data_IF_920152680889
#
_entry.id   IF_920152680889
#
_cell.length_a   1.000
_cell.length_b   1.000
_cell.length_c   1.000
_cell.angle_alpha   90.00
_cell.angle_beta   90.00
_cell.angle_gamma   90.00
#
_symmetry.space_group_name_H-M   'P 1'
#
loop_
_entity.id
_entity.type
_entity.pdbx_description
1 polymer ?
#
# COMPACT_ATOMS: atom_id res chain seq x y z
N UNK A 1 10.74 20.64 28.19
CA UNK A 1 11.58 19.08 28.18
C UNK A 1 12.24 19.00 26.83
N UNK A 2 13.18 18.82 27.15
CA UNK A 2 14.47 18.61 25.93
C UNK A 2 14.41 17.55 25.32
N UNK A 3 13.64 16.98 24.48
CA UNK A 3 14.05 15.87 23.92
C UNK A 3 15.39 15.56 23.14
N UNK A 4 15.85 14.80 23.49
CA UNK A 4 17.46 14.45 22.99
C UNK A 4 17.09 13.18 22.04
N UNK A 5 17.58 13.45 20.36
CA UNK A 5 17.59 12.66 19.48
C UNK A 5 18.36 11.63 19.35
N UNK A 6 19.54 11.44 20.09
CA UNK A 6 20.77 10.91 20.36
C UNK A 6 20.32 9.47 21.41
N UNK A 7 19.73 9.63 22.76
CA UNK A 7 19.25 8.51 23.42
C UNK A 7 18.93 6.83 22.64
N UNK A 8 19.99 6.16 22.82
CA UNK A 8 20.09 4.93 22.51
C UNK A 8 18.94 4.17 22.82
N UNK A 9 18.06 4.35 23.88
CA UNK A 9 17.35 3.81 24.20
C UNK A 9 15.70 4.37 23.17
N UNK A 10 15.90 5.60 23.42
CA UNK A 10 14.53 6.09 22.60
C UNK A 10 14.92 5.79 20.55
N UNK A 11 16.19 5.80 20.85
CA UNK A 11 16.59 5.07 19.00
C UNK A 11 16.08 3.66 18.91
N UNK A 12 16.68 2.78 19.62
CA UNK A 12 15.89 1.34 19.96
C UNK A 12 14.41 1.22 19.83
N UNK A 13 13.68 1.96 20.33
CA UNK A 13 12.76 1.88 20.68
C UNK A 13 11.56 2.13 19.04
N UNK A 14 12.11 3.41 18.50
CA UNK A 14 11.75 4.05 17.67
C UNK A 14 12.28 2.69 16.12
N UNK A 15 13.25 2.08 16.03
CA UNK A 15 13.74 0.73 15.06
C UNK A 15 12.29 -0.53 15.31
N UNK A 16 12.69 -0.72 16.60
CA UNK A 16 11.56 -2.01 16.83
C UNK A 16 10.10 -1.47 16.58
N UNK A 17 9.37 -0.44 16.96
CA UNK A 17 8.49 -0.28 15.84
C UNK A 17 7.87 0.27 14.69
N UNK A 18 9.23 0.73 14.09
CA UNK A 18 9.24 0.72 12.67
C UNK A 18 9.52 -0.74 12.00
N UNK A 19 9.61 -1.32 12.52
CA UNK A 19 9.74 -3.19 12.18
C UNK A 19 8.67 -3.79 12.66
N UNK A 20 7.86 -3.35 13.29
CA UNK A 20 6.58 -4.05 13.59
C UNK A 20 5.64 -3.50 12.69
N UNK A 21 5.67 -2.10 12.43
CA UNK A 21 4.84 -0.58 11.31
C UNK A 21 4.77 -2.08 9.90
N UNK A 22 6.14 -2.55 9.68
CA UNK A 22 6.41 -3.15 8.49
C UNK A 22 5.80 -4.63 7.90
N UNK A 23 5.38 -4.87 9.24
CA UNK A 23 4.43 -6.15 9.05
C UNK A 23 2.93 -6.26 9.34
N UNK A 24 2.18 -4.82 9.32
CA UNK A 24 0.91 -4.58 9.92
C UNK A 24 -0.14 -4.71 7.86
N UNK A 25 1.07 -4.70 6.91
CA UNK A 25 0.31 -5.73 5.79
C UNK A 25 0.07 -6.55 5.29
N UNK A 26 0.83 -7.32 6.21
CA UNK A 26 0.88 -8.68 6.16
C UNK A 26 -0.03 -9.36 7.21
N UNK A 27 0.25 -8.43 8.12
CA UNK A 27 -1.21 -8.79 9.03
C UNK A 27 -2.62 -9.00 8.52
N UNK A 28 -2.73 -7.94 7.75
CA UNK A 28 -4.08 -7.62 7.05
C UNK A 28 -4.33 -8.45 6.36
N UNK A 29 -3.01 -8.90 4.91
CA UNK A 29 -3.36 -9.56 4.07
C UNK A 29 -3.03 -11.29 4.42
N UNK A 30 -3.50 -12.06 5.58
CA UNK A 30 -3.36 -12.83 6.61
C UNK A 30 -4.68 -13.36 6.02
N UNK A 31 -6.01 -12.77 6.10
CA UNK A 31 -7.10 -13.07 6.07
C UNK A 31 -7.98 -13.25 4.81
N UNK A 32 -9.08 -13.74 4.23
CA UNK A 32 -9.58 -12.83 2.71
C UNK A 32 -9.99 -12.06 2.89
N UNK A 33 -10.91 -11.42 3.85
CA UNK A 33 -11.57 -10.51 3.90
C UNK A 33 -10.66 -8.93 4.36
N UNK A 34 -9.18 -9.33 4.56
CA UNK A 34 -8.51 -8.67 4.67
C UNK A 34 -7.80 -8.00 2.95
N UNK A 35 -7.66 -9.05 2.15
CA UNK A 35 -7.23 -9.27 0.95
C UNK A 35 -7.66 -8.71 -0.04
N UNK A 36 -9.51 -9.05 0.16
CA UNK A 36 -10.70 -8.31 -0.31
C UNK A 36 -10.46 -6.54 -0.45
N UNK A 37 -10.12 -6.40 1.04
CA UNK A 37 -10.17 -5.07 1.16
C UNK A 37 -8.80 -4.43 0.83
N UNK A 38 -7.42 -4.59 0.50
CA UNK A 38 -6.88 -4.19 0.51
C UNK A 38 -6.72 -4.13 -1.36
N UNK A 39 -7.11 -5.30 -1.97
CA UNK A 39 -7.44 -5.06 -3.04
C UNK A 39 -8.67 -4.18 -3.87
N UNK A 40 -9.79 -3.39 -3.13
CA UNK A 40 -10.65 -2.29 -3.22
C UNK A 40 -9.97 -1.10 -3.22
N UNK A 41 -8.92 -1.44 -2.18
CA UNK A 41 -8.01 -0.08 -1.99
C UNK A 41 -7.52 0.61 -3.00
N UNK A 42 -6.56 -0.58 -3.11
CA UNK A 42 -5.66 -0.59 -4.00
C UNK A 42 -5.82 -0.69 -5.84
N UNK A 43 -7.05 -1.04 -6.07
CA UNK A 43 -7.46 -1.22 -7.56
C UNK A 43 -8.47 0.00 -7.78
N UNK A 44 -9.67 0.04 -7.14
CA UNK A 44 -10.86 0.63 -7.08
C UNK A 44 -10.35 2.02 -6.99
N UNK A 45 -10.41 2.04 -5.31
CA UNK A 45 -9.99 3.33 -4.34
C UNK A 45 -8.71 4.02 -4.90
N UNK A 46 -7.89 3.21 -5.02
CA UNK A 46 -6.75 3.81 -5.79
C UNK A 46 -6.11 4.09 -7.20
N UNK A 47 -7.53 3.96 -8.36
CA UNK A 47 -7.35 3.90 -9.63
C UNK A 47 -6.28 3.51 -9.70
N UNK A 48 -5.70 2.22 -9.96
CA UNK A 48 -4.40 1.71 -10.41
C UNK A 48 -4.37 0.74 -11.17
N UNK A 49 -5.75 1.12 -12.39
CA UNK A 49 -6.34 0.13 -13.30
C UNK A 49 -6.92 1.37 -14.21
N UNK A 50 -6.78 2.21 -13.84
CA UNK A 50 -7.32 3.55 -14.65
C UNK A 50 -6.43 4.75 -15.26
N UNK A 51 -6.91 5.14 -16.80
CA UNK A 51 -5.76 5.89 -16.95
C UNK A 51 -4.75 7.40 -16.30
N UNK A 52 -3.76 7.87 -16.26
CA UNK A 52 -2.60 8.51 -15.56
C UNK A 52 -2.76 9.87 -16.09
N UNK A 53 -3.38 9.70 -17.66
CA UNK A 53 -3.33 11.22 -18.84
C UNK A 53 -4.42 11.03 -19.27
N UNK A 54 -4.60 12.36 -20.52
CA UNK A 54 -5.37 12.59 -21.35
C UNK A 54 -5.01 12.53 -22.41
N UNK A 55 -5.35 12.15 -23.15
CA UNK A 55 -4.75 12.03 -25.08
C UNK A 55 -5.08 12.94 -25.25
N UNK A 56 -4.57 13.93 -26.26
CA UNK A 56 -4.19 15.53 -26.49
C UNK A 56 -4.78 16.37 -26.09
N UNK A 57 -4.41 16.24 -24.64
CA UNK A 57 -4.46 17.64 -23.69
C UNK A 57 -3.10 17.41 -22.92
N UNK A 58 -2.30 18.53 -23.26
CA UNK A 58 -0.52 18.86 -22.63
C UNK A 58 -1.02 19.40 -21.17
N UNK A 59 -2.56 19.84 -20.48
CA UNK A 59 -2.23 20.92 -19.73
C UNK A 59 -3.74 20.30 -18.63
N UNK A 60 -4.13 19.43 -19.35
CA UNK A 60 -5.12 18.84 -18.25
C UNK A 60 -4.21 17.75 -17.16
N UNK A 61 -4.18 18.24 -16.07
CA UNK A 61 -4.15 17.26 -14.95
C UNK A 61 -4.67 15.78 -14.82
N UNK A 62 -4.36 14.74 -15.14
CA UNK A 62 -5.58 13.44 -14.55
C UNK A 62 -6.16 13.94 -12.87
N UNK A 63 -7.36 13.27 -12.87
CA UNK A 63 -8.16 13.48 -11.71
C UNK A 63 -7.62 12.60 -11.01
N UNK A 64 -7.02 12.38 -9.20
CA UNK A 64 -6.75 11.26 -9.15
C UNK A 64 -5.65 10.83 -8.60
N UNK A 65 -4.48 11.30 -9.10
CA UNK A 65 -2.95 10.91 -9.11
C UNK A 65 -2.55 10.85 -7.38
N UNK A 66 -3.25 11.47 -6.47
CA UNK A 66 -3.04 11.26 -5.35
C UNK A 66 -3.79 10.04 -4.71
N UNK A 67 -4.64 9.72 -5.00
CA UNK A 67 -5.19 8.19 -4.55
C UNK A 67 -4.29 7.12 -4.81
N UNK A 68 -3.95 7.33 -6.44
CA UNK A 68 -3.21 6.40 -7.27
C UNK A 68 -1.62 6.63 -6.54
N UNK A 69 -0.83 7.28 -5.85
CA UNK A 69 0.25 7.48 -5.27
C UNK A 69 -0.29 6.50 -4.00
N UNK A 70 -1.13 6.46 -3.27
CA UNK A 70 -1.38 6.00 -2.31
C UNK A 70 -1.62 4.63 -2.51
N UNK A 71 -2.27 4.14 -3.56
CA UNK A 71 -2.84 2.94 -4.05
C UNK A 71 -1.27 2.29 -4.69
N UNK A 72 -0.31 2.67 -5.33
CA UNK A 72 0.99 2.22 -5.69
C UNK A 72 2.13 2.13 -4.67
N UNK A 73 1.81 2.57 -3.44
CA UNK A 73 2.23 2.33 -2.20
C UNK A 73 2.03 1.16 -1.45
N UNK A 74 0.82 0.74 -1.30
CA UNK A 74 0.39 -0.26 -0.42
C UNK A 74 0.49 -1.62 -1.72
N UNK A 75 0.12 -1.29 -2.74
CA UNK A 75 0.33 -2.77 -3.93
C UNK A 75 1.97 -2.80 -3.93
N UNK A 76 3.48 -1.75 -4.01
CA UNK A 76 4.61 -2.50 -4.00
C UNK A 76 4.78 -3.04 -2.45
N UNK A 77 4.40 -2.31 -1.69
CA UNK A 77 4.73 -2.71 -0.30
C UNK A 77 4.37 -4.41 0.11
N UNK A 78 3.15 -4.42 -0.44
CA UNK A 78 2.65 -6.07 -0.59
C UNK A 78 3.15 -7.33 -1.45
N UNK A 79 3.26 -6.48 -2.39
CA UNK A 79 3.75 -7.11 -3.82
C UNK A 79 5.85 -7.47 -3.43
N UNK A 80 6.43 -6.97 -2.96
CA UNK A 80 7.62 -6.82 -2.46
C UNK A 80 7.89 -7.92 -1.26
N UNK A 81 6.82 -7.72 -0.29
CA UNK A 81 7.54 -8.27 0.82
C UNK A 81 6.50 -9.48 1.50
N UNK A 82 5.60 -10.00 0.36
CA UNK A 82 4.45 -10.59 0.55
C UNK A 82 3.50 -11.38 -0.69
N UNK A 83 4.81 -11.56 -1.62
CA UNK A 83 3.77 -11.98 -2.95
C UNK A 83 3.18 -13.31 -3.23
N UNK A 84 3.12 -14.19 -1.92
CA UNK A 84 2.10 -14.73 -1.97
C UNK A 84 0.76 -14.53 -1.54
N UNK A 85 0.74 -13.68 -0.49
CA UNK A 85 -0.42 -12.96 0.25
C UNK A 85 -0.85 -11.94 -1.37
N UNK A 86 0.22 -11.68 -2.02
CA UNK A 86 -0.43 -10.46 -3.50
C UNK A 86 -1.05 -11.60 -4.30
N UNK A 87 -0.59 -12.82 -4.83
CA UNK A 87 -1.03 -13.70 -5.65
C UNK A 87 -2.26 -14.11 -5.11
N UNK A 88 -2.51 -14.10 -4.21
CA UNK A 88 -3.71 -14.97 -3.74
C UNK A 88 -4.58 -13.58 -3.39
N UNK A 89 -3.93 -12.75 -3.31
CA UNK A 89 -5.49 -11.12 -3.00
C UNK A 89 -5.46 -11.11 -4.77
N UNK A 90 -4.85 -11.85 -5.72
CA UNK A 90 -5.57 -11.27 -7.74
C UNK A 90 -6.25 -12.24 -7.79
N UNK A 91 -6.21 -13.81 -7.44
CA UNK A 91 -6.58 -14.67 -7.82
C UNK A 91 -7.86 -14.76 -7.00
N UNK A 92 -8.28 -14.22 -6.17
CA UNK A 92 -9.39 -14.42 -5.22
C UNK A 92 -10.65 -13.03 -5.60
N UNK A 93 -9.79 -12.20 -6.00
CA UNK A 93 -10.89 -10.90 -6.70
C UNK A 93 -10.69 -10.58 -7.78
N UNK A 94 -9.64 -10.64 -8.64
CA UNK A 94 -9.26 -10.21 -10.32
C UNK A 94 -9.72 -11.13 -10.95
N UNK A 95 -9.18 -12.50 -10.61
CA UNK A 95 -9.66 -13.39 -12.23
C UNK A 95 -11.07 -14.19 -11.52
N UNK A 96 -11.36 -15.09 -10.48
CA UNK A 96 -12.74 -15.20 -9.61
C UNK A 96 -13.67 -14.42 -9.51
N UNK A 97 -13.85 -13.30 -9.96
CA UNK A 97 -14.65 -12.77 -9.80
C UNK A 97 -15.72 -12.54 -11.06
#
# INVERSE_FOLDING_TARGET
MTYDASDPEAIAKAKKNEEDVEKDIDFIASQPRGRRWLYRLIFEAGHMSSQSYVPNSFDATAFNEGARSIGRVIHEQLRANNPKAYLKMLEENHFDG
#
